data_IF_941578926612
#
_entry.id   IF_941578926612
#
_cell.length_a   1.000
_cell.length_b   1.000
_cell.length_c   1.000
_cell.angle_alpha   90.00
_cell.angle_beta   90.00
_cell.angle_gamma   90.00
#
_symmetry.space_group_name_H-M   'P 1'
#
loop_
_entity.id
_entity.type
_entity.pdbx_description
1 polymer ?
#
# COMPACT_ATOMS: atom_id res chain seq x y z
N UNK A 1 -35.92 45.53 -35.20
CA UNK A 1 -34.78 44.98 -35.59
C UNK A 1 -34.08 44.16 -34.51
N UNK A 2 -33.67 43.49 -34.74
CA UNK A 2 -32.59 42.22 -33.54
C UNK A 2 -33.41 41.86 -32.48
N UNK A 3 -33.74 40.77 -32.35
CA UNK A 3 -33.50 39.07 -31.77
C UNK A 3 -32.80 39.18 -30.62
N UNK A 4 -33.03 39.10 -29.41
CA UNK A 4 -32.49 38.43 -28.15
C UNK A 4 -32.34 36.91 -28.26
N UNK A 5 -31.41 36.24 -28.94
CA UNK A 5 -31.48 34.87 -29.42
C UNK A 5 -30.85 34.36 -27.85
N UNK A 6 -30.89 33.87 -27.38
CA UNK A 6 -30.38 32.91 -26.49
C UNK A 6 -29.41 32.86 -25.90
N UNK A 7 -29.04 32.28 -24.93
CA UNK A 7 -27.97 32.13 -23.57
C UNK A 7 -28.30 31.33 -23.05
N UNK A 8 -28.79 30.35 -22.78
CA UNK A 8 -29.14 29.05 -21.85
C UNK A 8 -27.56 28.47 -21.29
N UNK A 9 -26.84 28.54 -22.25
CA UNK A 9 -25.60 27.37 -22.57
C UNK A 9 -24.80 27.79 -21.55
N UNK A 10 -24.38 28.39 -20.76
CA UNK A 10 -23.72 28.55 -19.66
C UNK A 10 -23.19 27.86 -18.53
N UNK A 11 -24.25 27.28 -17.98
CA UNK A 11 -24.37 26.97 -16.73
C UNK A 11 -23.66 25.36 -16.69
N UNK A 12 -23.43 24.63 -18.19
CA UNK A 12 -23.59 23.29 -18.09
C UNK A 12 -21.45 22.96 -18.17
N UNK A 13 -21.03 23.67 -18.18
CA UNK A 13 -19.35 24.12 -18.07
C UNK A 13 -18.87 23.98 -16.82
N UNK A 14 -18.97 23.55 -15.86
CA UNK A 14 -18.28 23.20 -14.59
C UNK A 14 -18.23 22.10 -13.81
N UNK A 15 -19.19 20.70 -14.63
CA UNK A 15 -19.16 19.86 -13.96
C UNK A 15 -18.05 18.63 -14.70
N UNK A 16 -17.39 19.20 -15.39
CA UNK A 16 -15.89 18.24 -15.81
C UNK A 16 -15.00 18.51 -15.05
N UNK A 17 -14.68 19.03 -13.57
CA UNK A 17 -13.59 19.30 -13.57
C UNK A 17 -13.25 18.27 -11.47
N UNK A 18 -14.51 17.42 -11.69
CA UNK A 18 -14.20 16.70 -10.12
C UNK A 18 -14.11 15.18 -10.55
N UNK A 19 -13.50 14.96 -11.70
CA UNK A 19 -12.81 13.23 -11.55
C UNK A 19 -11.54 13.44 -10.74
N UNK A 20 -11.19 14.36 -9.86
CA UNK A 20 -9.81 14.06 -8.92
C UNK A 20 -10.56 13.35 -7.77
N UNK A 21 -10.57 12.17 -7.57
CA UNK A 21 -10.93 11.29 -6.29
C UNK A 21 -9.94 11.64 -5.53
N UNK A 22 -9.65 12.65 -4.60
CA UNK A 22 -8.72 13.02 -3.47
C UNK A 22 -8.32 11.90 -3.26
N UNK A 23 -7.12 10.99 -3.33
CA UNK A 23 -6.78 9.93 -1.79
C UNK A 23 -6.68 10.72 -0.29
N UNK A 24 -7.70 10.30 -0.04
CA UNK A 24 -7.58 10.70 1.47
C UNK A 24 -6.29 10.24 2.23
N UNK A 25 -5.47 11.08 2.70
CA UNK A 25 -4.36 10.01 3.33
C UNK A 25 -4.46 10.29 4.79
N UNK A 26 -5.57 9.99 5.25
CA UNK A 26 -6.01 10.07 7.02
C UNK A 26 -6.60 8.52 6.87
N UNK A 27 -7.28 8.18 6.20
CA UNK A 27 -7.16 6.53 5.70
C UNK A 27 -6.15 5.59 5.79
N UNK A 28 -4.71 6.12 5.37
CA UNK A 28 -4.13 4.84 5.20
C UNK A 28 -3.45 4.99 6.68
N UNK A 29 -3.39 6.22 7.51
CA UNK A 29 -2.82 6.33 8.77
C UNK A 29 -2.15 5.34 9.62
N UNK A 30 -3.22 4.59 10.12
CA UNK A 30 -2.98 3.26 10.62
C UNK A 30 -2.46 2.39 9.83
N UNK A 31 -2.98 1.75 9.05
CA UNK A 31 -1.45 0.65 8.22
C UNK A 31 -0.01 1.18 7.81
N UNK A 32 -0.14 2.50 7.43
CA UNK A 32 1.00 3.01 7.22
C UNK A 32 1.89 3.00 8.72
N UNK A 33 1.65 3.48 10.07
CA UNK A 33 2.22 3.80 11.18
C UNK A 33 2.61 1.96 11.05
N UNK A 34 1.92 1.01 10.95
CA UNK A 34 2.42 -0.17 11.38
C UNK A 34 3.30 -0.74 10.59
N UNK A 35 3.41 -0.40 9.18
CA UNK A 35 4.42 -0.69 7.79
C UNK A 35 5.68 -0.35 8.75
N UNK A 36 5.67 1.03 9.17
CA UNK A 36 6.77 1.95 9.68
C UNK A 36 7.59 1.04 10.80
N UNK A 37 6.30 0.48 11.86
CA UNK A 37 7.49 -0.16 12.83
C UNK A 37 7.70 -2.18 12.06
N UNK A 38 6.76 -2.15 11.10
CA UNK A 38 7.75 -3.09 10.37
C UNK A 38 9.35 -3.06 9.95
N UNK A 39 9.49 -2.00 9.56
CA UNK A 39 10.68 -1.72 8.72
C UNK A 39 11.92 -1.78 10.24
N UNK A 40 11.47 -2.01 11.29
CA UNK A 40 12.35 -2.35 12.47
C UNK A 40 12.17 -3.74 13.12
N UNK A 41 11.04 -4.82 12.45
CA UNK A 41 10.86 -5.56 12.82
C UNK A 41 12.05 -6.45 13.48
N UNK A 42 11.90 -7.04 14.73
CA UNK A 42 13.19 -8.48 14.82
C UNK A 42 12.27 -9.44 14.43
N UNK A 43 12.95 -10.61 13.89
CA UNK A 43 12.10 -12.25 13.57
C UNK A 43 10.77 -12.48 14.36
N UNK A 44 11.02 -12.51 15.84
CA UNK A 44 10.10 -12.52 17.04
C UNK A 44 8.95 -11.65 16.34
N UNK A 45 9.28 -10.06 16.71
CA UNK A 45 7.94 -9.10 16.38
C UNK A 45 7.14 -9.34 15.10
N UNK A 46 7.72 -9.55 13.94
CA UNK A 46 7.45 -9.99 12.58
C UNK A 46 5.85 -10.22 12.12
N UNK A 47 5.54 -11.46 12.50
CA UNK A 47 4.50 -12.31 12.59
C UNK A 47 3.37 -11.58 13.15
N UNK A 48 3.55 -11.18 14.33
CA UNK A 48 2.10 -10.27 15.23
C UNK A 48 1.89 -8.59 14.11
N UNK A 49 3.51 -8.25 14.39
CA UNK A 49 2.91 -6.73 13.44
C UNK A 49 2.51 -7.11 11.85
N UNK A 50 3.03 -8.20 11.21
CA UNK A 50 2.02 -8.61 9.57
C UNK A 50 0.70 -8.96 10.17
N UNK A 51 0.77 -9.20 10.84
CA UNK A 51 -1.28 -9.56 11.28
C UNK A 51 -1.89 -8.28 11.50
N UNK A 52 -1.40 -7.60 12.60
CA UNK A 52 -1.82 -6.29 12.91
C UNK A 52 -1.76 -5.39 11.12
N UNK A 53 -1.04 -5.30 10.66
CA UNK A 53 -0.99 -4.60 8.93
C UNK A 53 -1.75 -5.05 8.58
N UNK A 54 -2.03 -6.40 8.25
CA UNK A 54 -3.22 -7.64 7.46
C UNK A 54 -4.73 -6.65 8.13
N UNK A 55 -4.84 -6.48 9.16
CA UNK A 55 -5.99 -6.85 10.23
C UNK A 55 -6.79 -4.77 9.43
N UNK A 56 -5.52 -4.11 9.77
CA UNK A 56 -5.98 -2.44 9.46
C UNK A 56 -5.62 -2.37 7.77
N UNK A 57 -5.10 -3.20 7.02
CA UNK A 57 -5.47 -3.19 5.31
C UNK A 57 -7.10 -4.04 5.23
N UNK A 58 -7.35 -5.14 5.84
CA UNK A 58 -8.79 -5.18 5.69
C UNK A 58 -9.39 -3.96 6.38
N UNK A 59 -9.26 -2.65 7.23
CA UNK A 59 -10.54 -2.31 7.47
C UNK A 59 -10.07 -1.12 6.23
N UNK A 60 -9.04 -0.85 5.43
CA UNK A 60 -9.09 -0.16 4.43
C UNK A 60 -10.16 -0.30 3.18
N UNK A 61 -10.05 -1.49 3.51
CA UNK A 61 -11.39 -2.17 2.07
C UNK A 61 -12.46 -2.48 2.58
N UNK A 62 -13.21 -1.80 3.77
CA UNK A 62 -14.61 -2.08 4.66
C UNK A 62 -15.08 -0.99 3.61
N UNK A 63 -15.00 0.20 2.69
CA UNK A 63 -15.72 0.56 2.13
C UNK A 63 -15.18 0.57 0.26
N UNK A 64 -16.17 1.59 -0.39
CA UNK A 64 -15.79 2.07 -1.60
C UNK A 64 -14.38 2.60 -2.01
N UNK A 65 -13.61 1.84 -2.74
CA UNK A 65 -12.27 2.14 -2.90
C UNK A 65 -12.42 2.20 -4.44
N UNK A 66 -11.89 3.87 -4.69
CA UNK A 66 -11.59 4.27 -6.32
C UNK A 66 -10.19 3.25 -7.03
N UNK A 67 -10.16 3.63 -8.31
CA UNK A 67 -9.03 2.65 -9.26
C UNK A 67 -7.59 2.75 -8.38
N UNK A 68 -7.40 4.36 -8.21
CA UNK A 68 -6.35 4.61 -7.59
C UNK A 68 -5.63 4.32 -6.00
N UNK A 69 -7.01 3.73 -5.24
CA UNK A 69 -7.08 3.57 -4.16
C UNK A 69 -6.66 1.84 -3.87
N UNK A 70 -7.88 1.50 -5.03
CA UNK A 70 -7.58 -0.23 -5.50
C UNK A 70 -5.88 0.06 -6.21
N UNK A 71 -5.44 0.29 -6.72
CA UNK A 71 -3.81 0.19 -6.63
C UNK A 71 -3.42 0.14 -5.62
N UNK A 72 -3.44 1.14 -4.79
CA UNK A 72 -2.63 1.72 -3.11
C UNK A 72 -2.61 0.27 -2.43
N UNK A 73 -4.44 -0.44 -2.47
CA UNK A 73 -4.44 -1.47 -1.58
C UNK A 73 -3.62 -2.55 -2.35
N UNK A 74 -3.60 -2.98 -3.80
CA UNK A 74 -3.10 -4.06 -3.69
C UNK A 74 -0.91 -4.19 -3.96
N UNK A 75 -0.57 -2.33 -3.41
CA UNK A 75 0.71 -2.56 -3.51
C UNK A 75 0.49 -3.00 -1.95
N UNK A 76 -0.39 -2.57 -1.05
CA UNK A 76 -0.07 -2.90 0.25
C UNK A 76 -0.26 -4.43 0.76
N UNK A 77 -1.32 -5.59 -0.38
CA UNK A 77 -1.26 -6.86 -0.22
C UNK A 77 -0.21 -7.24 -0.55
N UNK A 78 0.56 -7.09 -1.70
CA UNK A 78 1.89 -7.53 -2.12
C UNK A 78 3.04 -7.24 -1.00
N UNK A 79 2.79 -6.00 -0.31
CA UNK A 79 4.20 -5.99 0.53
C UNK A 79 3.76 -6.80 1.60
N UNK A 80 2.50 -7.04 2.15
CA UNK A 80 2.21 -8.40 3.20
C UNK A 80 2.89 -9.62 2.70
N UNK A 81 2.48 -9.91 1.76
CA UNK A 81 2.65 -11.56 0.91
C UNK A 81 4.22 -11.57 1.32
N UNK A 82 4.67 -9.85 0.79
CA UNK A 82 6.60 -10.61 0.89
C UNK A 82 7.00 -11.03 1.92
N UNK A 83 6.41 -9.97 3.31
CA UNK A 83 6.55 -10.25 4.72
C UNK A 83 6.49 -11.64 5.55
N UNK A 84 5.07 -12.05 4.58
CA UNK A 84 4.48 -13.55 4.93
C UNK A 84 6.09 -14.48 4.56
N UNK A 85 6.15 -14.40 3.46
CA UNK A 85 7.54 -15.01 2.68
C UNK A 85 8.75 -15.19 3.44
N UNK A 86 9.24 -14.10 3.87
CA UNK A 86 10.44 -13.57 5.14
C UNK A 86 10.40 -14.21 5.98
N UNK A 87 9.06 -14.60 6.68
CA UNK A 87 8.65 -14.76 8.25
C UNK A 87 8.59 -16.54 7.48
N UNK A 88 8.61 -17.28 6.71
CA UNK A 88 8.65 -18.89 6.26
C UNK A 88 10.02 -19.23 5.73
N UNK A 89 10.54 -18.27 5.17
CA UNK A 89 12.10 -18.22 5.27
C UNK A 89 12.98 -18.00 6.00
N UNK A 90 12.72 -17.49 7.39
CA UNK A 90 13.13 -18.01 8.69
C UNK A 90 12.93 -18.64 9.17
N UNK A 91 11.46 -19.39 9.53
CA UNK A 91 11.48 -20.80 9.45
C UNK A 91 12.16 -21.45 9.25
N UNK A 92 12.47 -21.76 7.74
CA UNK A 92 13.92 -22.58 6.82
C UNK A 92 15.10 -22.41 7.32
N UNK A 93 15.44 -20.84 7.61
CA UNK A 93 16.77 -20.73 8.03
C UNK A 93 16.41 -21.39 9.67
N UNK A 94 15.99 -21.62 10.49
CA UNK A 94 16.05 -22.00 11.50
C UNK A 94 16.30 -23.31 12.05
N UNK A 95 15.01 -24.26 10.86
CA UNK A 95 15.30 -25.44 10.88
C UNK A 95 16.27 -26.57 10.19
N UNK A 96 17.06 -25.70 8.98
CA UNK A 96 18.00 -26.62 8.05
C UNK A 96 19.07 -26.74 9.09
N UNK A 97 19.60 -28.02 8.66
CA UNK A 97 20.57 -28.77 8.92
C UNK A 97 21.77 -28.41 7.90
N UNK A 98 21.75 -27.76 6.55
CA UNK A 98 22.69 -27.28 6.22
C UNK A 98 23.18 -26.10 6.67
N UNK A 99 24.39 -25.49 6.76
CA UNK A 99 25.04 -24.02 6.77
C UNK A 99 24.37 -22.92 5.50
N UNK A 100 24.80 -24.51 4.63
CA UNK A 100 24.48 -23.10 3.28
C UNK A 100 23.21 -22.98 2.62
N UNK A 101 22.36 -24.36 3.18
CA UNK A 101 20.60 -23.93 3.29
C UNK A 101 20.37 -22.47 3.99
N UNK A 102 20.27 -22.38 5.40
CA UNK A 102 20.89 -20.90 6.34
C UNK A 102 21.00 -20.40 5.71
N UNK A 103 22.25 -19.97 5.04
CA UNK A 103 22.97 -18.32 4.32
C UNK A 103 21.29 -18.11 3.40
N UNK A 104 21.23 -19.32 2.77
CA UNK A 104 20.58 -18.79 1.52
C UNK A 104 19.14 -18.26 1.82
N UNK A 105 18.23 -19.08 2.73
CA UNK A 105 17.21 -18.71 3.10
C UNK A 105 17.25 -17.24 4.05
N UNK A 106 18.24 -17.06 4.36
CA UNK A 106 18.73 -15.70 5.24
C UNK A 106 18.54 -14.36 4.38
N UNK A 107 19.04 -14.68 3.15
CA UNK A 107 19.51 -13.91 2.30
C UNK A 107 17.92 -13.38 1.45
N UNK A 108 17.95 -15.09 1.20
CA UNK A 108 16.16 -14.63 0.38
C UNK A 108 15.05 -13.53 1.37
N UNK A 109 14.95 -14.22 2.54
CA UNK A 109 14.57 -13.63 3.87
C UNK A 109 14.43 -12.00 3.48
N UNK A 110 15.89 -11.51 3.63
CA UNK A 110 16.16 -10.10 3.78
C UNK A 110 15.50 -9.24 2.53
N UNK A 111 15.28 -10.10 1.09
CA UNK A 111 15.08 -9.72 0.01
C UNK A 111 13.70 -9.82 -0.11
N UNK A 112 12.69 -10.46 1.13
CA UNK A 112 11.45 -10.56 0.89
C UNK A 112 11.18 -9.01 1.53
N UNK A 113 11.84 -8.72 2.88
CA UNK A 113 11.21 -7.97 3.41
C UNK A 113 11.84 -6.52 3.32
N UNK A 114 13.28 -6.12 2.41
CA UNK A 114 13.08 -5.25 1.72
C UNK A 114 12.04 -4.48 0.14
N UNK A 115 11.99 -5.51 -0.48
CA UNK A 115 10.55 -5.87 -1.44
C UNK A 115 9.30 -4.67 -0.61
N UNK A 116 9.22 -5.48 0.35
CA UNK A 116 7.88 -5.23 1.14
C UNK A 116 7.59 -3.70 1.64
N UNK A 117 9.52 -3.52 1.94
CA UNK A 117 9.39 -1.67 1.71
C UNK A 117 9.42 -0.85 0.85
N UNK A 118 9.61 -1.70 0.30
CA UNK A 118 10.00 -0.68 -1.21
C UNK A 118 8.63 -0.42 -2.18
N UNK A 119 7.57 -1.48 -1.92
CA UNK A 119 6.10 -1.71 -1.99
C UNK A 119 5.65 -0.67 -1.05
N UNK A 120 5.75 -0.50 -0.04
CA UNK A 120 4.96 0.33 1.12
C UNK A 120 5.58 1.96 0.91
N UNK A 121 6.76 2.08 0.84
CA UNK A 121 6.95 3.51 -0.41
C UNK A 121 6.77 3.62 -1.35
N UNK A 122 6.49 2.99 -2.27
CA UNK A 122 5.60 3.47 -3.24
C UNK A 122 3.79 3.60 -3.04
N UNK A 123 3.28 3.05 -2.37
CA UNK A 123 2.46 2.95 -2.17
C UNK A 123 2.08 4.70 -1.23
N UNK A 124 3.16 4.81 -0.15
CA UNK A 124 3.28 6.12 0.36
C UNK A 124 2.93 7.62 -0.75
N UNK A 125 3.90 7.19 -1.57
CA UNK A 125 4.16 8.05 -2.56
C UNK A 125 2.94 8.62 -3.12
N UNK A 126 2.10 6.98 -3.56
CA UNK A 126 1.10 7.23 -4.38
C UNK A 126 0.02 8.13 -3.28
N UNK A 127 -0.26 7.98 -2.18
CA UNK A 127 -1.19 8.65 -0.73
C UNK A 127 -0.60 10.24 -0.97
N UNK A 128 0.71 10.30 -0.85
CA UNK A 128 1.36 12.09 -1.21
C UNK A 128 1.28 12.71 -2.33
N UNK A 129 1.45 12.35 -3.43
CA UNK A 129 1.16 12.59 -4.60
C UNK A 129 0.48 13.34 -5.36
N UNK A 130 -0.28 14.34 -4.22
CA UNK A 130 -0.95 15.79 -4.64
C UNK A 130 0.15 16.71 -6.21
N UNK A 131 -0.68 16.28 -7.26
CA UNK A 131 -0.39 17.55 -8.35
C UNK A 131 0.79 17.20 -9.01
N UNK A 132 0.95 16.07 -9.96
CA UNK A 132 2.35 15.91 -10.80
C UNK A 132 1.37 15.42 -12.41
N UNK A 133 0.14 16.59 -12.86
CA UNK A 133 0.17 16.57 -14.42
C UNK A 133 0.69 18.00 -15.15
#
# INVERSE_FOLDING_TARGET
MRETTRSFSAALLFLALSGCSDIDPQRYHAVFRVADELEHATPVSLSRLRDTFSDELSQLQTGELSEREQQIVLLLRQARSQWFFADELFQVHHRASSEKKRARALVNARDCLETGHRLVARAKRMVSARGSF
#
